data_IF_354074665135
#
_entry.id   IF_354074665135
#
_cell.length_a   1.000
_cell.length_b   1.000
_cell.length_c   1.000
_cell.angle_alpha   90.00
_cell.angle_beta   90.00
_cell.angle_gamma   90.00
#
_symmetry.space_group_name_H-M   'P 1'
#
loop_
_entity.id
_entity.type
_entity.pdbx_description
1 polymer ?
#
# COMPACT_ATOMS: atom_id res chain seq x y z
N UNK A 1 55.45 16.49 -33.33
CA UNK A 1 55.59 14.99 -32.14
C UNK A 1 54.73 15.69 -30.94
N UNK A 2 55.01 16.67 -30.52
CA UNK A 2 54.50 16.85 -29.31
C UNK A 2 52.80 17.02 -29.12
N UNK A 3 51.94 17.59 -30.26
CA UNK A 3 50.48 17.59 -30.09
C UNK A 3 49.54 16.49 -30.08
N UNK A 4 50.12 15.36 -30.96
CA UNK A 4 49.46 14.12 -30.71
C UNK A 4 49.48 12.89 -29.05
N UNK A 5 50.77 13.68 -28.61
CA UNK A 5 50.97 12.92 -27.07
C UNK A 5 49.85 14.09 -26.13
N UNK A 6 50.05 14.70 -26.38
CA UNK A 6 48.73 15.59 -24.95
C UNK A 6 47.28 15.38 -25.89
N UNK A 7 47.00 14.93 -26.87
CA UNK A 7 45.83 14.50 -27.15
C UNK A 7 45.19 12.92 -26.68
N UNK A 8 46.01 12.11 -26.53
CA UNK A 8 46.25 10.51 -26.02
C UNK A 8 45.93 11.04 -24.79
N UNK A 9 47.03 11.69 -23.38
CA UNK A 9 46.95 12.00 -22.50
C UNK A 9 45.46 11.86 -21.62
N UNK A 10 44.59 13.24 -22.15
CA UNK A 10 43.40 13.98 -21.84
C UNK A 10 42.78 12.74 -22.44
N UNK A 11 42.70 11.99 -23.66
CA UNK A 11 41.54 10.45 -23.92
C UNK A 11 41.40 10.11 -22.60
N UNK A 12 42.70 9.37 -21.81
CA UNK A 12 43.01 8.07 -21.04
C UNK A 12 42.50 9.53 -19.68
N UNK A 13 42.76 10.30 -19.57
CA UNK A 13 42.06 11.11 -17.81
C UNK A 13 40.44 11.13 -18.10
N UNK A 14 40.07 11.55 -19.52
CA UNK A 14 38.45 11.01 -19.26
C UNK A 14 37.73 10.06 -19.13
N UNK A 15 38.81 8.74 -19.71
CA UNK A 15 38.24 7.23 -19.50
C UNK A 15 38.32 6.67 -17.96
N UNK A 16 39.57 7.25 -17.31
CA UNK A 16 39.51 7.33 -16.21
C UNK A 16 38.31 7.65 -15.05
N UNK A 17 38.06 8.65 -15.54
CA UNK A 17 36.63 9.99 -15.01
C UNK A 17 36.09 9.03 -15.11
N UNK A 18 35.14 8.30 -16.21
CA UNK A 18 34.33 7.53 -16.36
C UNK A 18 34.15 6.44 -15.81
N UNK A 19 34.90 5.30 -15.29
CA UNK A 19 35.15 4.26 -14.64
C UNK A 19 34.95 4.61 -13.53
N UNK A 20 35.31 5.71 -13.20
CA UNK A 20 35.23 6.01 -11.72
C UNK A 20 33.76 6.39 -11.28
N UNK A 21 33.02 7.30 -11.89
CA UNK A 21 32.22 7.65 -11.70
C UNK A 21 30.88 6.47 -11.85
N UNK A 22 31.37 5.43 -12.52
CA UNK A 22 30.14 4.26 -12.36
C UNK A 22 30.45 3.21 -11.45
N UNK A 23 31.34 3.78 -10.22
CA UNK A 23 32.18 2.70 -9.20
C UNK A 23 31.31 2.54 -7.73
N UNK A 24 30.64 4.45 -7.68
CA UNK A 24 30.26 5.12 -6.30
C UNK A 24 29.08 5.33 -6.53
N UNK A 25 27.71 4.74 -7.09
CA UNK A 25 26.77 4.59 -6.73
C UNK A 25 26.06 2.75 -6.30
N UNK A 26 26.54 3.16 -5.24
CA UNK A 26 26.13 1.97 -3.89
C UNK A 26 24.51 2.02 -4.45
N UNK A 27 24.67 0.61 -5.40
CA UNK A 27 23.31 0.49 -5.40
C UNK A 27 22.77 -0.08 -4.22
N UNK A 28 21.94 0.59 -3.27
CA UNK A 28 21.40 0.26 -2.36
C UNK A 28 20.19 -1.16 -2.62
N UNK A 29 20.76 -2.28 -2.38
CA UNK A 29 19.93 -3.46 -2.87
C UNK A 29 18.98 -3.38 -1.62
N UNK A 30 17.28 -3.24 -1.72
CA UNK A 30 16.43 -3.02 -0.97
C UNK A 30 16.36 -4.13 -0.30
N UNK A 31 16.21 -4.02 1.46
CA UNK A 31 16.42 -5.40 1.75
C UNK A 31 15.31 -6.43 1.29
N UNK A 32 15.71 -7.64 0.98
CA UNK A 32 14.55 -8.34 0.64
C UNK A 32 13.80 -7.98 2.16
N UNK A 33 12.25 -8.44 1.96
CA UNK A 33 11.41 -8.35 2.60
C UNK A 33 11.24 -10.04 2.96
N UNK A 34 11.20 -10.37 4.70
CA UNK A 34 10.99 -11.23 5.30
C UNK A 34 9.40 -12.31 4.92
N UNK A 35 8.42 -11.16 4.31
CA UNK A 35 7.28 -11.45 4.27
C UNK A 35 7.42 -12.71 2.49
N UNK A 36 6.48 -14.09 3.14
CA UNK A 36 6.61 -15.11 2.00
C UNK A 36 5.30 -14.81 1.36
N UNK A 37 5.63 -15.20 -0.38
CA UNK A 37 4.17 -15.40 -1.13
C UNK A 37 3.13 -15.95 -0.04
N UNK A 38 2.21 -15.92 -0.56
CA UNK A 38 0.48 -16.26 -0.10
C UNK A 38 0.62 -16.42 1.44
N UNK A 39 1.23 -16.31 2.21
CA UNK A 39 1.22 -15.59 3.96
C UNK A 39 0.50 -14.98 4.22
N UNK A 40 -0.09 -14.91 5.23
CA UNK A 40 -1.51 -14.40 5.43
C UNK A 40 -1.06 -13.30 6.10
N UNK A 41 -1.79 -11.87 6.09
CA UNK A 41 -1.41 -10.69 6.47
C UNK A 41 -2.70 -10.42 7.25
N UNK A 42 -2.06 -9.58 8.07
CA UNK A 42 -2.93 -9.06 9.34
C UNK A 42 -2.49 -7.37 9.20
N UNK A 43 -3.80 -6.72 8.81
CA UNK A 43 -3.47 -5.22 8.49
C UNK A 43 -3.94 -4.39 9.38
N UNK A 44 -3.14 -3.20 9.48
CA UNK A 44 -3.76 -2.11 10.59
C UNK A 44 -3.30 -0.68 9.31
N UNK A 45 -4.00 0.32 9.87
CA UNK A 45 -3.96 1.46 9.13
C UNK A 45 -3.26 2.77 10.15
N UNK A 46 -2.16 3.39 9.70
CA UNK A 46 -1.90 4.41 10.35
C UNK A 46 -2.00 5.32 9.42
N UNK A 47 -2.99 6.21 9.18
CA UNK A 47 -3.49 7.27 8.08
C UNK A 47 -2.36 8.56 8.84
N UNK A 48 -2.83 9.93 8.69
CA UNK A 48 -2.28 10.84 8.87
C UNK A 48 -2.92 11.75 9.40
N UNK A 49 -4.09 11.63 10.25
CA UNK A 49 -5.16 12.60 11.14
C UNK A 49 -4.53 12.25 12.41
N UNK A 50 -3.66 11.15 13.25
CA UNK A 50 -3.39 11.20 13.97
C UNK A 50 -2.56 11.98 14.51
N UNK A 51 -1.74 13.18 13.68
CA UNK A 51 -0.20 13.66 14.60
C UNK A 51 -0.51 14.77 15.46
N UNK A 52 -1.75 15.11 15.51
CA UNK A 52 -1.65 16.05 16.40
C UNK A 52 -2.67 15.49 18.02
N UNK A 53 -3.03 14.28 18.39
CA UNK A 53 -3.71 13.39 18.84
C UNK A 53 -3.17 12.13 19.80
N UNK A 54 -2.31 11.84 19.08
CA UNK A 54 -1.81 10.53 19.65
C UNK A 54 -0.09 10.26 19.74
N UNK A 55 0.94 9.68 19.83
CA UNK A 55 2.10 9.62 20.49
C UNK A 55 2.31 8.81 19.18
N UNK A 56 3.54 8.73 18.64
CA UNK A 56 4.44 7.54 17.82
C UNK A 56 4.49 6.21 18.73
N UNK A 57 5.20 6.72 19.82
CA UNK A 57 5.43 5.51 21.15
C UNK A 57 3.74 5.06 21.51
N UNK A 58 2.78 5.54 21.44
CA UNK A 58 1.24 4.61 21.90
C UNK A 58 1.27 3.55 20.92
N UNK A 59 1.16 3.95 19.43
CA UNK A 59 1.08 3.35 18.26
C UNK A 59 2.14 2.43 18.10
N UNK A 60 3.82 2.46 18.31
CA UNK A 60 4.35 1.41 18.56
C UNK A 60 4.32 0.61 19.38
N UNK A 61 3.82 1.04 20.91
CA UNK A 61 3.38 0.16 21.77
C UNK A 61 2.08 -0.71 21.65
N UNK A 62 1.29 -0.27 21.24
CA UNK A 62 -0.14 -1.06 20.76
C UNK A 62 0.37 -2.09 19.51
N UNK A 63 1.13 -1.60 18.51
CA UNK A 63 1.45 -2.44 17.51
C UNK A 63 2.36 -3.84 18.35
N UNK A 64 3.33 -3.83 19.39
CA UNK A 64 4.14 -5.07 19.49
C UNK A 64 3.37 -5.51 20.31
N UNK A 65 2.14 -5.20 21.56
CA UNK A 65 1.23 -5.90 22.08
C UNK A 65 0.45 -6.84 21.01
N UNK A 66 0.43 -6.65 19.69
CA UNK A 66 -0.61 -7.79 19.00
C UNK A 66 0.40 -8.73 18.89
N UNK A 67 -0.89 -10.12 18.55
CA UNK A 67 -0.72 -11.40 19.60
C UNK A 67 0.09 -11.96 17.99
N UNK A 68 0.43 -11.26 16.79
CA UNK A 68 0.60 -11.62 15.53
C UNK A 68 1.91 -10.66 15.37
N UNK A 69 2.92 -10.44 14.33
CA UNK A 69 3.55 -8.97 13.40
C UNK A 69 2.81 -8.65 12.90
N UNK A 70 1.64 -7.57 13.19
CA UNK A 70 0.80 -7.29 11.68
C UNK A 70 2.05 -6.55 10.56
N UNK A 71 0.98 -6.17 9.74
CA UNK A 71 1.59 -5.26 8.17
C UNK A 71 0.84 -4.09 8.88
N UNK A 72 1.77 -2.92 8.90
CA UNK A 72 1.20 -1.73 9.53
C UNK A 72 0.66 -0.71 7.40
N UNK A 73 -0.14 -0.73 7.06
CA UNK A 73 -0.12 0.01 6.07
C UNK A 73 -0.27 1.49 6.72
N UNK A 74 0.78 2.28 5.80
CA UNK A 74 1.05 3.83 6.40
C UNK A 74 0.80 4.42 5.28
N UNK A 75 -0.43 5.28 5.50
CA UNK A 75 -0.71 6.58 4.44
C UNK A 75 -0.26 7.73 4.98
N UNK A 76 0.58 8.39 3.41
CA UNK A 76 1.21 9.43 3.39
C UNK A 76 0.10 10.60 3.00
N UNK A 77 0.35 11.34 3.65
CA UNK A 77 0.26 12.84 3.49
C UNK A 77 0.68 13.47 2.29
N UNK A 78 0.02 14.09 1.30
CA UNK A 78 0.66 15.20 0.13
C UNK A 78 1.63 16.22 0.88
N UNK A 79 1.39 16.65 1.84
CA UNK A 79 1.62 17.82 1.86
C UNK A 79 3.20 17.62 2.85
N UNK A 80 3.48 16.09 3.35
CA UNK A 80 4.74 15.78 3.91
C UNK A 80 5.71 15.25 3.13
N UNK A 81 6.66 15.43 3.22
CA UNK A 81 7.98 15.20 2.17
C UNK A 81 8.37 13.64 2.05
N UNK A 82 8.39 12.44 1.75
CA UNK A 82 8.54 11.24 1.82
C UNK A 82 10.04 11.30 3.03
N UNK A 83 10.69 11.86 2.93
CA UNK A 83 11.91 12.29 4.02
C UNK A 83 11.73 12.27 5.31
N UNK A 84 10.55 13.05 5.35
CA UNK A 84 10.05 13.42 7.18
C UNK A 84 9.55 12.15 7.75
N UNK A 85 9.01 11.20 6.90
CA UNK A 85 8.17 9.74 7.38
C UNK A 85 9.31 8.46 7.37
N UNK A 86 10.39 8.88 7.79
CA UNK A 86 12.30 8.18 7.99
C UNK A 86 11.78 7.90 9.31
N UNK A 87 11.52 8.56 10.41
CA UNK A 87 11.62 8.24 11.39
C UNK A 87 10.42 7.61 11.75
N UNK A 88 9.19 7.77 11.27
CA UNK A 88 7.86 7.19 11.81
C UNK A 88 8.20 5.58 10.84
N UNK A 89 8.23 5.31 9.93
CA UNK A 89 8.86 4.07 8.85
C UNK A 89 9.87 3.51 9.57
N UNK A 90 10.74 3.77 10.28
CA UNK A 90 12.03 3.47 10.91
C UNK A 90 11.47 2.62 12.58
N UNK A 91 10.73 3.49 13.33
CA UNK A 91 9.93 3.09 14.43
C UNK A 91 9.12 1.80 14.61
N UNK A 92 7.95 1.88 13.36
CA UNK A 92 6.90 0.33 13.15
C UNK A 92 7.21 -0.18 12.24
N UNK A 93 8.56 -0.24 11.73
CA UNK A 93 9.38 -1.50 10.75
C UNK A 93 9.35 -2.46 11.66
N UNK A 94 10.37 -2.04 13.15
CA UNK A 94 10.69 -2.77 14.33
C UNK A 94 9.80 -3.64 14.63
N UNK A 95 8.49 -3.03 14.51
CA UNK A 95 7.70 -3.65 15.14
C UNK A 95 6.59 -4.53 14.31
N UNK A 96 6.70 -3.85 13.13
CA UNK A 96 5.56 -4.68 11.83
C UNK A 96 6.09 -4.93 10.81
N UNK A 97 5.83 -5.33 9.79
CA UNK A 97 5.61 -5.21 8.40
C UNK A 97 4.87 -3.72 7.96
N UNK A 98 5.52 -3.13 6.88
CA UNK A 98 4.99 -2.20 6.35
C UNK A 98 4.58 -1.63 4.72
N UNK A 99 3.71 -1.63 4.67
CA UNK A 99 2.81 -0.97 3.60
C UNK A 99 2.97 0.39 3.33
N UNK A 100 3.75 0.96 2.62
CA UNK A 100 3.52 2.37 2.04
C UNK A 100 2.48 2.57 1.19
N UNK A 101 1.88 3.56 1.59
CA UNK A 101 0.66 4.37 0.65
C UNK A 101 0.93 5.77 0.40
N UNK A 102 1.80 6.13 -0.45
CA UNK A 102 2.65 6.98 -0.61
C UNK A 102 1.16 7.98 -1.20
N UNK A 103 0.60 7.85 -2.12
CA UNK A 103 -0.78 8.51 -2.76
C UNK A 103 -2.33 7.94 -2.26
N UNK A 104 -2.74 8.48 -1.05
CA UNK A 104 -4.00 7.62 -0.85
C UNK A 104 -5.12 8.65 -2.36
N UNK A 105 -6.36 8.00 -2.81
CA UNK A 105 -7.55 7.72 -3.61
C UNK A 105 -7.80 9.11 -3.77
N UNK A 106 -8.09 9.74 -2.52
CA UNK A 106 -9.02 11.13 -2.41
C UNK A 106 -7.41 12.62 -2.66
N UNK A 107 -6.29 12.34 -2.73
CA UNK A 107 -5.03 12.99 -2.84
C UNK A 107 -4.73 12.87 -4.28
N UNK A 108 -5.32 11.83 -4.83
CA UNK A 108 -4.64 11.49 -6.82
C UNK A 108 -4.75 12.36 -7.53
N UNK A 109 -6.04 13.08 -7.44
CA UNK A 109 -6.39 14.26 -8.15
C UNK A 109 -5.27 15.38 -8.26
N UNK A 110 -4.48 15.97 -6.83
CA UNK A 110 -3.59 16.36 -6.83
C UNK A 110 -2.13 16.29 -7.27
N UNK A 111 -2.06 15.03 -7.83
CA UNK A 111 -1.47 14.90 -9.02
C UNK A 111 -1.58 15.01 -10.32
N UNK A 112 -1.65 16.30 -10.73
CA UNK A 112 -2.20 16.51 -12.45
C UNK A 112 -1.19 15.91 -13.19
N UNK A 113 -0.18 15.05 -13.37
CA UNK A 113 0.11 14.75 -14.51
C UNK A 113 0.71 12.92 -13.88
N UNK A 114 1.27 12.50 -15.06
CA UNK A 114 2.10 11.17 -14.68
C UNK A 114 3.32 11.57 -14.08
N UNK A 115 4.03 12.70 -14.41
CA UNK A 115 5.19 12.84 -13.97
C UNK A 115 5.65 13.23 -12.46
N UNK A 116 4.33 13.81 -11.93
CA UNK A 116 4.32 14.49 -10.19
C UNK A 116 3.68 12.76 -9.74
N UNK A 117 2.94 12.28 -9.84
CA UNK A 117 2.61 10.90 -9.90
C UNK A 117 4.30 9.96 -9.23
N UNK A 118 4.41 9.72 -10.60
CA UNK A 118 5.99 9.19 -10.75
C UNK A 118 6.76 9.64 -9.47
N UNK A 119 7.34 10.74 -9.32
CA UNK A 119 8.24 11.96 -8.31
C UNK A 119 7.80 11.41 -7.32
N UNK A 120 6.79 11.16 -6.58
CA UNK A 120 5.84 10.65 -5.62
C UNK A 120 6.61 9.33 -5.03
N UNK A 121 6.79 8.47 -6.07
CA UNK A 121 6.83 7.17 -5.71
C UNK A 121 8.52 6.78 -5.89
N UNK A 122 9.16 7.87 -6.68
CA UNK A 122 10.75 7.98 -6.69
C UNK A 122 11.28 8.66 -5.31
N UNK A 123 10.58 9.50 -4.83
CA UNK A 123 11.46 10.34 -3.84
C UNK A 123 10.53 8.82 -2.38
N UNK A 124 9.26 8.86 -2.46
CA UNK A 124 9.26 7.99 -1.62
C UNK A 124 10.31 6.18 -0.98
N UNK A 125 10.34 5.68 -2.23
CA UNK A 125 11.31 4.24 -2.02
C UNK A 125 12.90 5.17 -2.28
N UNK A 126 13.72 6.16 -2.41
CA UNK A 126 14.77 6.65 -2.19
C UNK A 126 14.69 7.35 -0.42
N UNK A 127 14.01 7.48 0.45
CA UNK A 127 14.35 7.31 1.55
C UNK A 127 13.33 6.34 2.70
N UNK A 128 12.61 5.49 1.85
CA UNK A 128 11.94 4.54 3.19
C UNK A 128 12.13 3.09 1.99
N UNK A 129 12.97 2.63 1.46
CA UNK A 129 12.79 1.58 0.75
C UNK A 129 13.30 0.74 1.79
N UNK A 130 14.28 1.17 2.75
CA UNK A 130 15.11 0.05 4.29
C UNK A 130 14.24 -0.27 4.87
N UNK A 131 13.12 0.62 5.17
CA UNK A 131 11.83 0.41 5.74
C UNK A 131 10.13 0.10 5.64
N UNK A 132 10.09 -0.30 4.20
CA UNK A 132 8.86 -0.83 3.56
C UNK A 132 8.98 -2.07 3.02
N UNK A 133 8.09 -3.01 3.25
CA UNK A 133 7.93 -4.51 2.70
C UNK A 133 7.27 -4.20 1.44
N UNK A 134 6.19 -3.44 0.85
CA UNK A 134 5.05 -3.73 0.06
C UNK A 134 4.44 -2.46 0.07
N UNK A 135 4.77 -1.77 -1.63
CA UNK A 135 4.53 -0.38 -2.06
C UNK A 135 3.17 -0.34 -2.74
N UNK A 136 1.72 0.51 -2.06
CA UNK A 136 0.39 0.58 -2.60
C UNK A 136 1.01 1.33 -3.72
N UNK A 137 0.83 0.98 -5.11
CA UNK A 137 1.21 2.35 -6.48
C UNK A 137 0.16 2.28 -6.77
N UNK A 138 -1.33 2.41 -6.22
CA UNK A 138 -2.59 3.19 -6.10
C UNK A 138 -3.88 2.98 -4.94
N UNK A 139 -4.22 3.60 -4.64
CA UNK A 139 -5.46 3.63 -3.60
C UNK A 139 -6.73 3.83 -4.32
N UNK A 140 -7.83 3.02 -4.45
CA UNK A 140 -8.87 2.59 -4.96
C UNK A 140 -9.07 3.29 -6.37
N UNK A 141 -8.46 3.08 -7.41
CA UNK A 141 -8.24 3.69 -8.56
C UNK A 141 -9.51 3.77 -9.39
N UNK A 142 -10.51 2.92 -9.09
CA UNK A 142 -11.65 2.76 -9.97
C UNK A 142 -12.35 3.86 -9.64
N UNK A 143 -12.36 4.44 -8.24
CA UNK A 143 -13.25 5.66 -7.67
C UNK A 143 -13.24 7.22 -8.60
N UNK A 144 -14.30 6.69 -9.35
CA UNK A 144 -14.83 8.42 -10.12
C UNK A 144 -14.82 9.15 -9.83
N UNK A 145 -15.56 9.42 -8.71
CA UNK A 145 -16.17 10.37 -7.92
C UNK A 145 -15.32 11.27 -6.56
N UNK A 146 -14.24 10.70 -6.09
CA UNK A 146 -13.26 11.62 -5.89
C UNK A 146 -11.77 11.69 -6.44
N UNK A 147 -11.33 10.90 -7.50
CA UNK A 147 -10.41 10.83 -7.87
C UNK A 147 -10.68 12.24 -9.49
N UNK A 148 -11.85 12.56 -9.55
CA UNK A 148 -12.07 13.15 -11.01
C UNK A 148 -10.91 13.47 -12.13
N UNK A 149 -10.75 12.31 -12.35
CA UNK A 149 -9.64 12.14 -13.46
C UNK A 149 -9.86 11.40 -14.42
N UNK A 150 -9.77 11.09 -15.81
CA UNK A 150 -9.80 10.54 -16.88
C UNK A 150 -9.40 9.24 -16.59
N UNK A 151 -9.51 7.94 -16.73
CA UNK A 151 -9.08 6.40 -16.22
C UNK A 151 -8.09 6.24 -17.40
N UNK A 152 -7.56 6.80 -18.26
CA UNK A 152 -6.34 6.70 -19.14
C UNK A 152 -5.04 7.81 -18.21
N UNK A 153 -5.38 8.29 -17.97
CA UNK A 153 -4.61 9.72 -16.92
C UNK A 153 -4.33 8.31 -15.62
N UNK A 154 -5.26 8.15 -15.28
CA UNK A 154 -4.87 7.04 -13.75
C UNK A 154 -4.40 6.33 -13.95
N UNK A 155 -4.51 5.26 -14.89
CA UNK A 155 -3.99 3.96 -15.72
C UNK A 155 -2.30 4.41 -15.87
N UNK A 156 -1.87 5.57 -16.35
CA UNK A 156 -0.91 6.11 -17.07
C UNK A 156 0.26 6.40 -16.03
N UNK A 157 -0.28 6.84 -14.54
CA UNK A 157 0.27 7.20 -13.40
C UNK A 157 0.57 5.66 -12.87
N UNK A 158 -0.27 4.93 -13.04
CA UNK A 158 0.00 3.45 -12.05
C UNK A 158 0.93 2.72 -13.20
N UNK A 159 0.75 2.56 -14.23
CA UNK A 159 2.02 2.39 -14.91
C UNK A 159 3.18 2.61 -14.88
N UNK A 160 3.29 4.14 -14.67
CA UNK A 160 4.55 4.83 -14.00
C UNK A 160 5.26 4.37 -12.61
N UNK A 161 4.12 4.65 -11.38
CA UNK A 161 4.74 4.37 -10.41
C UNK A 161 5.01 2.55 -10.20
N UNK A 162 4.57 1.89 -10.96
CA UNK A 162 4.93 0.29 -10.80
C UNK A 162 6.29 0.15 -11.54
N UNK A 163 6.55 0.98 -12.66
CA UNK A 163 7.89 0.36 -13.18
C UNK A 163 8.54 1.26 -12.58
N UNK A 164 8.33 2.51 -11.81
CA UNK A 164 10.09 2.89 -10.82
C UNK A 164 10.03 1.93 -9.30
N UNK A 165 8.86 1.50 -9.17
CA UNK A 165 8.95 0.69 -7.66
C UNK A 165 9.66 -0.91 -8.11
N UNK A 166 9.23 -1.30 -9.17
CA UNK A 166 9.50 -3.10 -9.36
C UNK A 166 10.97 -2.93 -10.24
N UNK A 167 11.10 -1.93 -10.99
CA UNK A 167 12.01 -1.84 -11.33
C UNK A 167 13.37 -1.53 -9.96
N UNK A 168 13.38 -1.30 -9.54
CA UNK A 168 14.12 -0.74 -7.80
C UNK A 168 14.37 -2.04 -7.21
N UNK A 169 13.25 -2.85 -7.62
CA UNK A 169 13.18 -4.47 -6.79
C UNK A 169 12.04 -4.14 -5.61
N UNK A 170 11.11 -3.45 -5.80
CA UNK A 170 9.89 -2.91 -4.50
C UNK A 170 8.76 -4.05 -4.94
N UNK A 171 8.39 -4.64 -4.13
CA UNK A 171 7.03 -5.14 -4.23
C UNK A 171 5.57 -4.54 -4.35
N UNK A 172 4.79 -4.71 -5.04
CA UNK A 172 3.89 -3.91 -5.87
C UNK A 172 2.53 -4.23 -5.34
N UNK A 173 1.39 -3.16 -4.77
CA UNK A 173 0.19 -3.41 -4.26
C UNK A 173 -0.85 -2.43 -5.29
N UNK A 174 -2.07 -3.21 -5.60
CA UNK A 174 -2.73 -2.04 -6.02
C UNK A 174 -4.52 -2.25 -5.69
N UNK A 175 -4.85 -1.22 -4.96
CA UNK A 175 -5.86 -1.89 -4.48
C UNK A 175 -7.28 -0.80 -4.91
N UNK A 176 -8.54 -1.45 -5.02
CA UNK A 176 -9.56 -0.84 -5.92
C UNK A 176 -11.28 -1.29 -4.89
N UNK A 177 -11.77 -0.01 -4.83
CA UNK A 177 -12.87 0.16 -4.11
C UNK A 177 -13.99 -1.23 -4.89
N UNK A 178 -14.86 -1.12 -4.24
CA UNK A 178 -16.05 -2.67 -4.56
C UNK A 178 -17.01 -1.67 -3.61
N UNK A 179 -18.09 -1.95 -4.55
CA UNK A 179 -19.36 -0.86 -4.78
C UNK A 179 -20.51 -2.42 -4.89
N UNK A 180 -21.52 -1.65 -3.98
CA UNK A 180 -22.77 -2.47 -3.95
C UNK A 180 -22.98 -2.55 -5.46
N UNK A 181 -23.26 -3.65 -5.97
CA UNK A 181 -23.39 -4.02 -7.33
C UNK A 181 -24.98 -3.01 -8.10
N UNK A 182 -25.96 -2.52 -7.33
CA UNK A 182 -26.65 -2.10 -7.46
C UNK A 182 -26.27 -0.03 -8.35
N UNK A 183 -25.01 0.35 -7.73
CA UNK A 183 -24.44 1.84 -7.96
C UNK A 183 -23.55 1.58 -9.41
N UNK A 184 -23.45 0.68 -9.98
CA UNK A 184 -23.26 0.33 -11.62
C UNK A 184 -22.00 0.86 -11.74
N UNK A 185 -21.34 0.71 -10.73
CA UNK A 185 -19.74 1.00 -10.44
C UNK A 185 -19.10 -0.24 -10.51
N UNK A 186 -18.71 -1.48 -11.66
CA UNK A 186 -18.76 -2.54 -11.38
C UNK A 186 -17.08 -2.63 -11.26
N UNK A 187 -16.20 -2.92 -10.50
CA UNK A 187 -14.53 -3.04 -10.19
C UNK A 187 -14.34 -3.67 -10.99
N UNK A 188 -15.00 -5.26 -11.29
CA UNK A 188 -14.25 -5.80 -11.65
C UNK A 188 -14.30 -5.74 -13.42
N UNK A 189 -15.25 -5.25 -13.90
CA UNK A 189 -15.45 -4.55 -15.34
C UNK A 189 -14.74 -3.56 -15.45
N UNK A 190 -14.21 -2.70 -14.68
CA UNK A 190 -13.74 -1.33 -14.40
C UNK A 190 -12.37 -1.88 -14.89
N UNK A 191 -11.88 -3.05 -14.13
CA UNK A 191 -10.45 -3.64 -14.09
C UNK A 191 -9.91 -3.87 -15.13
N UNK A 192 -11.04 -5.08 -16.07
CA UNK A 192 -10.64 -5.73 -17.01
C UNK A 192 -10.84 -4.36 -18.66
N UNK A 193 -11.45 -3.83 -18.37
CA UNK A 193 -11.49 -2.19 -19.12
C UNK A 193 -10.19 -1.57 -19.30
N UNK A 194 -9.88 -1.13 -17.83
CA UNK A 194 -8.65 -0.20 -17.90
C UNK A 194 -7.13 -0.87 -17.19
N UNK A 195 -7.40 -1.52 -16.59
CA UNK A 195 -6.09 -2.14 -16.21
C UNK A 195 -5.57 -3.53 -17.31
N UNK A 196 -4.33 -2.71 -17.71
CA UNK A 196 -3.38 -4.04 -18.71
C UNK A 196 -3.25 -5.14 -18.17
N UNK A 197 -3.39 -6.43 -18.94
CA UNK A 197 -2.80 -7.34 -19.11
C UNK A 197 -1.96 -7.97 -18.34
N UNK A 198 -0.77 -6.91 -19.08
CA UNK A 198 0.60 -7.62 -18.44
C UNK A 198 0.89 -6.73 -17.22
N UNK A 199 0.27 -5.33 -16.43
CA UNK A 199 0.31 -5.68 -15.33
C UNK A 199 0.00 -6.11 -14.25
N UNK A 200 -1.51 -6.95 -14.53
CA UNK A 200 -2.50 -7.44 -14.01
C UNK A 200 -1.36 -8.78 -13.78
N UNK A 201 -0.83 -8.99 -14.68
CA UNK A 201 -0.01 -10.21 -14.66
C UNK A 201 1.30 -10.37 -14.03
N UNK A 202 2.15 -8.96 -13.09
CA UNK A 202 2.99 -8.81 -12.59
C UNK A 202 2.48 -8.02 -11.03
N UNK A 203 1.71 -8.24 -10.46
CA UNK A 203 2.10 -7.03 -9.90
C UNK A 203 1.56 -8.86 -8.59
N UNK A 204 2.35 -7.80 -7.54
CA UNK A 204 2.37 -8.87 -6.01
C UNK A 204 1.38 -9.13 -5.75
N UNK A 205 0.45 -7.71 -5.59
CA UNK A 205 -0.77 -8.04 -4.11
C UNK A 205 -1.83 -7.21 -5.02
N UNK A 206 -3.29 -7.45 -5.14
CA UNK A 206 -4.08 -7.20 -5.68
C UNK A 206 -5.42 -7.04 -4.53
N UNK A 207 -5.63 -5.69 -4.07
CA UNK A 207 -6.44 -5.79 -2.56
C UNK A 207 -7.81 -4.78 -2.81
N UNK A 208 -8.40 -5.41 -2.07
CA UNK A 208 -10.32 -4.81 -2.42
C UNK A 208 -10.33 -3.90 -1.32
N UNK A 209 -10.47 -2.66 -1.17
CA UNK A 209 -11.06 -1.90 0.07
C UNK A 209 -12.60 -2.11 0.29
N UNK A 210 -13.23 -2.24 1.11
CA UNK A 210 -14.58 -2.02 0.79
C UNK A 210 -15.43 -1.74 2.72
N UNK A 211 -16.16 -0.85 2.29
CA UNK A 211 -17.14 -0.27 3.61
C UNK A 211 -18.74 -0.41 3.73
N UNK A 212 -19.38 -1.17 4.70
CA UNK A 212 -20.55 -1.93 4.75
C UNK A 212 -21.25 -0.72 4.74
N UNK A 213 -21.26 0.36 5.64
CA UNK A 213 -21.51 0.93 5.80
C UNK A 213 -22.12 2.03 4.63
N UNK A 214 -20.94 2.74 3.81
CA UNK A 214 -21.14 3.25 2.36
C UNK A 214 -21.78 2.13 1.26
N UNK A 215 -22.23 0.88 1.50
CA UNK A 215 -23.08 0.06 0.64
C UNK A 215 -24.40 -0.67 0.87
N UNK A 216 -24.91 0.31 1.98
CA UNK A 216 -26.37 0.58 2.83
C UNK A 216 -26.34 -1.10 3.40
N UNK A 217 -25.02 -1.83 4.02
CA UNK A 217 -24.63 -3.19 4.65
C UNK A 217 -24.99 -3.97 3.90
N UNK A 218 -24.65 -3.79 2.17
CA UNK A 218 -24.64 -4.86 1.64
C UNK A 218 -23.80 -5.77 1.76
N UNK A 219 -23.26 -7.13 1.73
CA UNK A 219 -22.71 -8.32 1.99
C UNK A 219 -22.55 -9.18 0.85
N UNK A 220 -21.37 -8.99 0.26
CA UNK A 220 -20.87 -9.56 -1.52
C UNK A 220 -20.19 -10.78 -1.02
N UNK A 221 -20.64 -11.65 -1.87
CA UNK A 221 -20.20 -13.09 -1.87
C UNK A 221 -18.98 -13.06 -1.93
N UNK A 222 -17.89 -12.90 -0.95
CA UNK A 222 -16.19 -12.81 -0.89
C UNK A 222 -15.74 -13.91 -1.72
N UNK A 223 -16.04 -15.21 -1.47
CA UNK A 223 -15.86 -16.19 -2.64
C UNK A 223 -15.47 -16.49 -4.08
N UNK A 224 -16.99 -15.55 -4.25
CA UNK A 224 -16.99 -15.47 -5.83
C UNK A 224 -16.48 -13.89 -5.78
N UNK A 225 -16.35 -13.35 -5.33
CA UNK A 225 -15.35 -11.68 -5.87
C UNK A 225 -14.01 -12.12 -5.99
N UNK A 226 -13.80 -12.71 -5.04
CA UNK A 226 -12.18 -13.06 -4.50
C UNK A 226 -11.47 -14.06 -5.63
N UNK A 227 -12.38 -15.07 -6.03
CA UNK A 227 -12.36 -16.02 -6.80
C UNK A 227 -11.78 -15.33 -8.61
N UNK A 228 -12.57 -14.20 -8.58
CA UNK A 228 -13.28 -13.95 -10.04
C UNK A 228 -11.25 -12.46 -10.04
N UNK A 229 -11.32 -12.15 -8.71
CA UNK A 229 -10.23 -11.04 -8.41
C UNK A 229 -8.86 -11.57 -8.74
N UNK A 230 -8.53 -12.88 -8.41
CA UNK A 230 -7.60 -14.06 -8.86
C UNK A 230 -7.71 -14.69 -10.28
N UNK A 231 -8.55 -14.42 -10.78
CA UNK A 231 -8.56 -15.24 -12.10
C UNK A 231 -7.87 -13.58 -12.82
N UNK A 232 -7.82 -12.43 -12.74
CA UNK A 232 -7.95 -11.60 -13.56
C UNK A 232 -6.42 -10.95 -12.97
N UNK A 233 -5.79 -11.36 -11.66
CA UNK A 233 -4.35 -11.33 -11.12
C UNK A 233 -4.02 -12.61 -10.61
N UNK A 234 -3.41 -13.71 -11.73
CA UNK A 234 -3.45 -14.42 -11.71
C UNK A 234 -1.94 -14.69 -10.47
N UNK A 235 -0.69 -13.92 -10.80
CA UNK A 235 0.15 -14.14 -9.85
C UNK A 235 0.42 -13.52 -8.49
N UNK A 236 -0.43 -12.26 -8.56
CA UNK A 236 -0.98 -11.57 -7.32
C UNK A 236 -1.47 -12.27 -5.94
N UNK A 237 -0.78 -12.14 -5.13
CA UNK A 237 -1.52 -12.67 -3.47
C UNK A 237 -3.06 -11.46 -3.73
N UNK A 238 -4.38 -12.21 -2.85
CA UNK A 238 -5.96 -11.31 -3.44
C UNK A 238 -6.05 -11.21 -1.79
N UNK A 239 -6.64 -9.93 -1.22
CA UNK A 239 -6.87 -9.83 0.05
C UNK A 239 -7.99 -8.25 0.03
N UNK A 240 -8.38 -8.10 1.39
CA UNK A 240 -9.39 -6.31 2.16
C UNK A 240 -7.55 -5.87 2.21
N UNK A 241 -7.87 -4.77 1.07
CA UNK A 241 -6.86 -3.58 1.13
C UNK A 241 -6.96 -2.61 2.49
N UNK A 242 -8.01 -2.49 2.24
CA UNK A 242 -9.13 -1.63 3.17
C UNK A 242 -10.14 -2.18 4.20
N UNK A 243 -10.58 -1.89 5.20
CA UNK A 243 -12.50 -2.47 5.99
C UNK A 243 -12.35 -1.47 7.06
N UNK A 244 -13.05 -1.19 7.63
CA UNK A 244 -13.97 -0.29 8.56
C UNK A 244 -15.42 0.57 8.34
N UNK A 245 -15.29 1.05 9.61
CA UNK A 245 -16.27 1.67 9.70
C UNK A 245 -16.69 3.32 8.68
N UNK A 246 -17.42 3.75 8.29
CA UNK A 246 -17.34 5.61 7.81
C UNK A 246 -18.20 6.04 8.43
N UNK A 247 -19.21 5.38 8.98
CA UNK A 247 -20.24 6.19 9.76
C UNK A 247 -20.21 7.05 10.73
N UNK A 248 -20.02 8.11 10.49
CA UNK A 248 -19.64 9.11 12.12
C UNK A 248 -20.33 8.68 12.93
N UNK A 249 -21.69 7.77 13.36
CA UNK A 249 -22.39 7.49 14.34
C UNK A 249 -22.09 6.06 15.05
N UNK A 250 -20.71 5.44 14.42
CA UNK A 250 -20.38 3.98 14.31
C UNK A 250 -20.11 3.89 16.13
N UNK A 251 -20.63 2.42 16.51
CA UNK A 251 -20.41 2.77 18.16
C UNK A 251 -19.18 1.32 18.10
N UNK A 252 -18.97 1.62 18.94
CA UNK A 252 -17.74 0.28 19.73
C UNK A 252 -17.79 -0.33 19.22
N UNK A 253 -19.45 -1.25 19.46
CA UNK A 253 -20.11 -2.60 19.28
C UNK A 253 -19.86 -3.03 17.94
N UNK A 254 -20.46 -2.00 16.99
CA UNK A 254 -20.52 -2.46 15.64
C UNK A 254 -19.08 -2.04 15.16
N UNK A 255 -18.21 -1.64 15.80
CA UNK A 255 -16.67 -1.60 14.75
C UNK A 255 -16.17 -2.60 15.22
N UNK A 256 -16.24 -2.79 16.82
CA UNK A 256 -15.61 -4.30 17.17
C UNK A 256 -16.11 -6.06 16.35
N UNK A 257 -17.84 -5.65 16.00
CA UNK A 257 -18.16 -6.58 15.24
C UNK A 257 -17.77 -6.66 13.68
N UNK A 258 -17.53 -5.28 13.32
CA UNK A 258 -16.76 -5.69 11.44
C UNK A 258 -15.55 -5.73 11.92
N UNK A 259 -15.11 -5.82 13.10
CA UNK A 259 -13.30 -6.00 12.80
C UNK A 259 -13.27 -7.58 13.21
N UNK A 260 -14.24 -7.85 14.08
CA UNK A 260 -14.02 -9.65 14.14
C UNK A 260 -14.60 -10.54 12.86
N UNK A 261 -15.74 -9.95 12.13
CA UNK A 261 -15.74 -10.00 10.75
C UNK A 261 -15.06 -10.63 9.70
N UNK A 262 -14.47 -9.65 9.56
CA UNK A 262 -12.83 -9.36 8.76
C UNK A 262 -12.30 -10.02 8.57
N UNK A 263 -11.39 -9.98 9.80
CA UNK A 263 -9.91 -10.22 10.55
C UNK A 263 -10.42 -12.20 10.62
N UNK A 264 -11.44 -12.62 11.18
CA UNK A 264 -12.14 -14.04 10.88
C UNK A 264 -12.15 -14.34 9.22
N UNK A 265 -11.92 -13.84 8.24
CA UNK A 265 -13.18 -14.01 6.97
C UNK A 265 -11.80 -15.26 6.47
N UNK A 266 -12.78 -16.47 5.45
CA UNK A 266 -11.57 -17.70 5.69
C UNK A 266 -10.89 -17.55 4.47
N UNK A 267 -9.92 -18.33 4.08
CA UNK A 267 -9.08 -18.24 2.77
C UNK A 267 -10.33 -18.76 1.54
N UNK A 268 -10.46 -17.91 0.92
CA UNK A 268 -11.41 -17.79 -0.22
C UNK A 268 -10.53 -18.19 -1.66
N UNK A 269 -9.16 -18.40 -1.71
CA UNK A 269 -8.61 -18.49 -2.75
C UNK A 269 -7.02 -19.42 -2.85
N UNK A 270 -6.30 -19.77 -3.85
CA UNK A 270 -4.95 -20.26 -3.21
C UNK A 270 -3.99 -19.34 -2.75
N UNK A 271 -4.22 -17.90 -3.54
CA UNK A 271 -3.41 -16.67 -2.91
C UNK A 271 -4.42 -15.69 -2.27
N UNK A 272 -5.22 -15.67 -1.34
CA UNK A 272 -5.79 -14.83 -0.48
C UNK A 272 -4.86 -14.91 0.72
N UNK A 273 -4.50 -13.80 1.25
CA UNK A 273 -3.65 -13.14 1.75
C UNK A 273 -4.37 -12.30 3.32
N UNK A 274 -5.95 -12.43 3.06
CA UNK A 274 -6.37 -11.53 4.24
C UNK A 274 -6.48 -10.12 3.98
N UNK A 275 -5.64 -9.66 4.52
CA UNK A 275 -5.29 -7.93 4.51
C UNK A 275 -6.13 -6.80 5.83
N UNK A 276 -7.09 -7.24 5.53
CA UNK A 276 -8.14 -7.02 6.47
C UNK A 276 -7.71 -5.38 7.47
N UNK A 277 -6.71 -4.41 6.48
CA UNK A 277 -6.83 -2.99 6.84
C UNK A 277 -7.13 -2.68 7.69
N UNK A 278 -7.52 -2.20 9.27
CA UNK A 278 -9.13 -1.48 9.35
C UNK A 278 -7.96 -0.25 9.43
N UNK A 279 -9.07 1.03 9.00
CA UNK A 279 -8.61 2.19 8.14
C UNK A 279 -8.75 2.94 9.18
N UNK A 280 -9.42 3.08 10.64
CA UNK A 280 -9.09 3.74 11.58
C UNK A 280 -8.69 3.30 12.82
N UNK A 281 -7.69 2.27 12.37
CA UNK A 281 -6.69 1.67 13.09
C UNK A 281 -6.45 2.51 14.14
N UNK A 282 -5.85 3.84 14.41
CA UNK A 282 -4.89 4.88 15.48
C UNK A 282 -6.03 5.29 16.08
N UNK A 283 -7.25 5.61 15.66
CA UNK A 283 -8.10 6.16 16.18
C UNK A 283 -8.93 5.37 17.37
N UNK A 284 -9.05 4.24 16.58
CA UNK A 284 -9.91 3.35 17.07
C UNK A 284 -9.41 2.37 18.56
N UNK A 285 -8.20 2.13 18.10
CA UNK A 285 -7.17 1.02 18.87
C UNK A 285 -5.94 1.64 19.91
N UNK A 286 -6.02 3.26 19.31
CA UNK A 286 -4.49 3.51 20.38
C UNK A 286 -5.17 4.78 21.42
N UNK A 287 -4.88 4.94 22.78
CA UNK A 287 -4.29 3.90 23.25
C UNK A 287 -5.39 2.48 23.15
N UNK A 288 -3.89 1.17 23.59
CA UNK A 288 -4.96 -0.47 23.28
C UNK A 288 -5.41 -0.89 24.43
N UNK A 289 -4.60 -0.16 25.85
CA UNK A 289 -5.00 -0.44 27.30
C UNK A 289 -6.33 -0.54 27.58
N UNK A 290 -7.25 -1.50 27.47
CA UNK A 290 -8.68 -1.87 28.09
C UNK A 290 -9.26 -1.14 27.01
N UNK A 291 -8.61 -1.15 25.37
CA UNK A 291 -9.67 -0.82 24.50
C UNK A 291 -10.28 -1.94 23.70
N UNK A 292 -12.10 -2.14 23.56
CA UNK A 292 -12.55 -2.88 23.75
C UNK A 292 -12.83 -3.28 21.86
N UNK A 293 -12.29 -2.40 21.18
CA UNK A 293 -12.13 -2.38 19.45
C UNK A 293 -10.84 -3.35 19.01
N UNK A 294 -9.66 -2.81 19.91
CA UNK A 294 -8.31 -3.37 19.63
C UNK A 294 -8.49 -4.77 20.11
N UNK A 295 -9.20 -5.21 21.39
CA UNK A 295 -9.47 -6.36 22.45
C UNK A 295 -9.94 -7.23 20.70
N UNK A 296 -11.11 -7.17 20.14
CA UNK A 296 -12.15 -7.65 19.32
C UNK A 296 -10.87 -7.87 18.40
N UNK A 297 -10.14 -6.90 17.31
CA UNK A 297 -9.09 -7.03 16.66
C UNK A 297 -8.07 -8.22 17.04
N UNK A 298 -7.52 -8.24 18.05
CA UNK A 298 -6.76 -8.81 18.41
C UNK A 298 -7.07 -10.61 18.80
N UNK A 299 -7.83 -10.76 19.37
CA UNK A 299 -9.03 -12.50 19.69
C UNK A 299 -9.15 -12.43 18.45
N UNK A 300 -9.21 -12.07 17.33
CA UNK A 300 -9.56 -12.64 16.06
C UNK A 300 -8.02 -12.88 15.16
N UNK A 301 -7.36 -12.58 15.39
CA UNK A 301 -6.07 -12.99 15.28
C UNK A 301 -5.18 -14.45 15.66
N UNK A 302 -6.13 -14.92 16.32
CA UNK A 302 -5.32 -15.80 16.99
C UNK A 302 -5.61 -17.53 16.70
N UNK A 303 -6.26 -18.11 14.91
CA UNK A 303 -6.87 -18.56 14.62
C UNK A 303 -6.17 -19.08 13.30
#
# INVERSE_FOLDING_TARGET
MKRKSQMILIGLLCLSIFVFIGLCVNKVRPRETTLKKDEQIYGVTIDDSWYDTTKTADIVSALKAMPVKPTARIVMSKDTSPKDYVRLFKKIHRVAYVMACPVDSYEMRQYKDVKSYQKRFTDSYRYLSDYTDIWEIGNEVNGSDWIKQKNALVVSKLKAAYQSISSAGGKTALTFYYENPKYDHDMLAWIKKNIPVRLRSKLDYSFISYYEDDNEDYQPDWQVVFSRLQNLFPNSNVGMGECGNTAANATKNSKGAMAKRYYTMPKYTKHYVGGYFWWEWVQDCVPHENNSIYNAINKSLQH
#
